data_IF_298927986179
#
_entry.id   IF_298927986179
#
_cell.length_a   1.000
_cell.length_b   1.000
_cell.length_c   1.000
_cell.angle_alpha   90.00
_cell.angle_beta   90.00
_cell.angle_gamma   90.00
#
_symmetry.space_group_name_H-M   'P 1'
#
loop_
_entity.id
_entity.type
_entity.pdbx_description
1 polymer ?
#
# COMPACT_ATOMS: atom_id res chain seq x y z
N UNK A 1 7.13 -13.74 -6.34
CA UNK A 1 6.17 -12.82 -6.63
C UNK A 1 6.11 -11.50 -6.07
N UNK A 2 6.85 -10.48 -6.21
CA UNK A 2 6.47 -9.38 -5.18
C UNK A 2 4.98 -9.13 -4.47
N UNK A 3 5.12 -8.70 -3.48
CA UNK A 3 3.52 -8.28 -2.74
C UNK A 3 4.10 -6.89 -2.32
N UNK A 4 2.77 -5.82 -3.10
CA UNK A 4 2.85 -5.24 -2.56
C UNK A 4 1.30 -4.49 -1.95
N UNK A 5 1.71 -3.85 -0.76
CA UNK A 5 0.94 -2.71 0.18
C UNK A 5 0.81 -1.41 -0.20
N UNK A 6 -0.59 -1.00 -0.52
CA UNK A 6 -0.65 0.43 -1.43
C UNK A 6 -1.62 1.32 -0.10
N UNK A 7 -0.73 2.29 0.16
CA UNK A 7 -1.17 3.10 1.23
C UNK A 7 -1.77 4.86 0.31
N UNK A 8 -2.84 4.70 0.39
CA UNK A 8 -3.74 6.15 -0.34
C UNK A 8 -4.35 5.18 -1.40
N UNK A 9 -5.16 5.63 -2.05
CA UNK A 9 -6.55 5.10 -3.01
C UNK A 9 -6.75 6.54 -3.70
N UNK A 10 -6.01 7.60 -3.83
CA UNK A 10 -6.83 9.10 -4.56
C UNK A 10 -6.14 8.30 -6.10
N UNK A 11 -6.04 9.24 -6.87
CA UNK A 11 -5.94 9.00 -8.89
C UNK A 11 -4.46 8.13 -8.33
N UNK A 12 -3.89 8.21 -8.07
CA UNK A 12 -2.85 8.15 -8.01
C UNK A 12 -2.23 6.54 -7.57
N UNK A 13 -3.15 6.42 -6.33
CA UNK A 13 -2.92 4.71 -5.87
C UNK A 13 -3.78 3.91 -6.67
N UNK A 14 -5.10 4.38 -7.31
CA UNK A 14 -6.02 3.85 -8.23
C UNK A 14 -4.78 3.32 -8.92
N UNK A 15 -4.22 4.27 -10.07
CA UNK A 15 -3.29 3.69 -11.03
C UNK A 15 -2.11 2.76 -10.46
N UNK A 16 -1.83 2.53 -9.79
CA UNK A 16 -0.98 1.47 -9.11
C UNK A 16 -1.31 0.59 -8.99
N UNK A 17 -2.71 0.63 -8.10
CA UNK A 17 -3.59 -0.90 -8.07
C UNK A 17 -3.42 -1.36 -9.48
N UNK A 18 -4.01 -0.84 -10.52
CA UNK A 18 -4.25 -1.33 -11.51
C UNK A 18 -2.69 -1.60 -12.21
N UNK A 19 -1.91 -0.99 -12.17
CA UNK A 19 -0.34 -0.98 -12.50
C UNK A 19 0.08 -2.43 -12.21
N UNK A 20 -0.09 -2.31 -11.10
CA UNK A 20 0.14 -3.71 -10.32
C UNK A 20 -0.86 -5.07 -10.51
N UNK A 21 -1.80 -5.09 -10.55
CA UNK A 21 -2.56 -6.14 -11.20
C UNK A 21 -1.95 -6.89 -12.53
N UNK A 22 -2.05 -5.74 -13.62
CA UNK A 22 -1.84 -6.16 -14.11
C UNK A 22 -0.27 -6.51 -14.78
N UNK A 23 0.42 -5.95 -13.98
CA UNK A 23 1.75 -6.89 -13.66
C UNK A 23 2.70 -8.18 -13.51
N UNK A 24 3.23 -9.17 -13.94
CA UNK A 24 2.85 -10.81 -13.98
C UNK A 24 3.84 -10.68 -12.50
N UNK A 25 4.72 -9.93 -12.01
CA UNK A 25 5.92 -10.02 -11.08
C UNK A 25 4.97 -9.68 -9.98
N UNK A 26 3.94 -9.00 -10.24
CA UNK A 26 3.67 -7.94 -8.60
C UNK A 26 2.50 -8.83 -8.45
N UNK A 27 1.79 -8.21 -6.88
CA UNK A 27 0.71 -8.49 -6.87
C UNK A 27 0.10 -7.67 -5.55
N UNK A 28 -1.02 -7.16 -5.18
CA UNK A 28 -1.34 -6.10 -4.22
C UNK A 28 -1.67 -7.44 -3.16
N UNK A 29 -1.06 -6.69 -2.04
CA UNK A 29 -0.97 -7.27 -0.39
C UNK A 29 -2.40 -6.89 0.10
N UNK A 30 -2.85 -5.61 -0.01
CA UNK A 30 -3.70 -4.67 0.47
C UNK A 30 -3.27 -3.39 0.45
N UNK A 31 -4.52 -2.92 0.58
CA UNK A 31 -4.79 -1.44 -0.28
C UNK A 31 -5.34 -0.57 1.24
N UNK A 32 -4.89 0.30 1.55
CA UNK A 32 -5.26 1.27 2.68
C UNK A 32 -5.61 2.62 2.56
N UNK A 33 -6.70 3.65 2.91
CA UNK A 33 -6.95 4.70 2.46
C UNK A 33 -7.53 5.40 3.94
N UNK A 34 -7.71 6.53 3.96
CA UNK A 34 -7.81 7.29 5.04
C UNK A 34 -9.80 7.42 4.84
N UNK A 35 -10.22 7.40 3.59
CA UNK A 35 -11.72 7.29 3.53
C UNK A 35 -12.11 6.09 3.25
N UNK A 36 -13.27 5.29 3.09
CA UNK A 36 -13.69 3.71 2.86
C UNK A 36 -13.58 3.92 1.78
N UNK A 37 -12.58 2.73 1.37
CA UNK A 37 -13.31 2.38 -0.22
C UNK A 37 -13.54 1.09 -0.65
N UNK A 38 -14.28 0.62 0.20
CA UNK A 38 -15.45 -0.69 -0.17
C UNK A 38 -16.10 -0.30 -1.12
N UNK A 39 -16.30 -1.27 -2.14
CA UNK A 39 -16.75 -1.48 -2.98
C UNK A 39 -15.89 -0.40 -4.11
N UNK A 40 -14.66 -0.17 -4.10
CA UNK A 40 -13.89 0.06 -4.87
C UNK A 40 -12.65 -0.75 -5.19
N UNK A 41 -12.20 -1.51 -4.50
CA UNK A 41 -11.57 -2.62 -4.37
C UNK A 41 -12.05 -3.78 -3.75
N UNK A 42 -11.67 -5.00 -4.32
CA UNK A 42 -11.32 -6.14 -3.26
C UNK A 42 -11.94 -6.35 -2.15
N UNK A 43 -12.81 -6.70 -1.45
CA UNK A 43 -12.85 -6.40 -0.17
C UNK A 43 -11.20 -6.91 0.81
N UNK A 44 -11.34 -8.50 0.16
CA UNK A 44 -10.20 -8.97 1.03
C UNK A 44 -9.07 -8.17 0.68
N UNK A 45 -8.84 -7.26 0.09
CA UNK A 45 -7.71 -6.62 0.16
C UNK A 45 -7.46 -5.25 0.67
N UNK A 46 -8.41 -4.83 1.71
CA UNK A 46 -8.87 -3.62 1.64
C UNK A 46 -8.30 -4.04 3.22
N UNK A 47 -7.49 -3.27 3.95
CA UNK A 47 -6.63 -2.82 4.93
C UNK A 47 -7.22 -1.83 5.61
N UNK A 48 -7.97 -1.92 6.96
CA UNK A 48 -8.57 -0.98 7.54
C UNK A 48 -7.88 -0.58 8.35
N UNK A 49 -6.87 -0.60 9.03
CA UNK A 49 -5.73 -0.81 9.41
C UNK A 49 -4.61 -0.41 9.71
N UNK A 50 -3.77 0.36 9.68
CA UNK A 50 -2.31 0.46 9.51
C UNK A 50 -1.85 0.06 10.43
N UNK A 51 -2.02 -0.63 11.47
CA UNK A 51 -1.51 -1.31 12.42
C UNK A 51 -1.21 -2.95 12.11
N UNK A 52 -2.33 -3.33 11.14
CA UNK A 52 -2.23 -4.54 10.47
C UNK A 52 -1.67 -4.69 9.23
N UNK A 53 -0.55 -3.92 9.01
CA UNK A 53 0.49 -3.75 7.62
C UNK A 53 0.86 -5.09 7.46
N UNK A 54 1.07 -5.75 8.08
CA UNK A 54 1.81 -6.82 8.00
C UNK A 54 1.09 -8.00 7.09
N UNK A 55 -0.75 -7.67 7.10
CA UNK A 55 -1.35 -8.38 6.70
C UNK A 55 -0.93 -8.98 5.31
N UNK A 56 -1.27 -10.47 4.64
CA UNK A 56 -1.01 -10.99 3.55
C UNK A 56 0.73 -10.47 3.25
N UNK A 57 1.31 -10.59 4.30
CA UNK A 57 2.97 -10.06 3.83
C UNK A 57 3.84 -9.42 3.02
N UNK A 58 3.18 -8.32 2.83
CA UNK A 58 4.10 -7.57 2.04
C UNK A 58 5.01 -7.26 1.96
N UNK A 59 6.05 -7.29 0.76
CA UNK A 59 7.49 -7.32 0.44
C UNK A 59 7.74 -6.00 0.28
N UNK A 60 7.07 -4.61 0.21
CA UNK A 60 6.59 -3.78 0.22
C UNK A 60 5.82 -2.53 0.04
N UNK A 61 6.15 -1.78 0.75
CA UNK A 61 4.61 -0.61 0.79
C UNK A 61 5.13 0.42 0.44
N UNK A 62 4.24 0.79 -0.91
CA UNK A 62 4.13 2.17 -1.26
C UNK A 62 2.67 3.23 -0.92
N UNK A 63 3.69 4.03 -0.28
CA UNK A 63 2.95 5.55 -0.10
C UNK A 63 2.42 6.35 -0.81
N UNK A 64 1.15 6.78 -1.19
CA UNK A 64 0.83 7.85 -2.34
C UNK A 64 -0.10 8.78 -1.37
N UNK A 65 -0.21 8.52 -0.13
CA UNK A 65 -1.06 8.71 0.57
C UNK A 65 -0.71 10.48 1.28
N UNK A 66 -1.61 11.42 1.87
CA UNK A 66 -1.36 12.71 2.71
C UNK A 66 -0.18 12.67 3.23
N UNK A 67 0.62 13.95 3.42
CA UNK A 67 1.89 13.92 4.19
C UNK A 67 1.94 13.56 5.23
N UNK A 68 1.24 13.68 5.89
CA UNK A 68 1.16 12.96 7.42
C UNK A 68 1.27 11.92 7.76
N UNK A 69 0.56 11.19 7.13
CA UNK A 69 0.30 9.80 6.46
C UNK A 69 1.28 9.06 6.23
N UNK A 70 2.47 9.41 5.21
CA UNK A 70 3.24 9.33 4.39
C UNK A 70 4.32 9.33 5.63
N UNK A 71 4.62 10.22 7.08
CA UNK A 71 5.83 10.43 7.66
C UNK A 71 5.47 9.43 8.70
N UNK A 72 4.43 8.98 8.95
CA UNK A 72 3.84 7.86 9.72
C UNK A 72 4.75 6.45 9.11
N UNK A 73 4.07 6.07 7.86
CA UNK A 73 4.46 4.81 7.66
C UNK A 73 5.98 5.14 6.71
N UNK A 74 6.15 6.00 6.43
CA UNK A 74 7.65 6.49 6.27
C UNK A 74 8.70 6.38 6.89
N UNK A 75 8.29 6.44 8.31
CA UNK A 75 9.14 5.94 9.99
C UNK A 75 8.91 4.15 9.43
N UNK A 76 8.23 3.70 9.51
CA UNK A 76 8.27 2.10 9.82
C UNK A 76 9.04 1.18 8.10
N UNK A 77 9.01 1.88 7.10
CA UNK A 77 9.17 1.49 6.12
C UNK A 77 10.85 1.65 5.96
N UNK A 78 11.22 2.87 6.64
CA UNK A 78 12.43 3.23 6.60
C UNK A 78 13.43 2.10 7.83
N UNK A 79 12.44 1.66 8.91
CA UNK A 79 13.36 0.36 9.52
C UNK A 79 13.64 -0.75 8.71
N UNK A 80 12.83 -0.97 8.20
CA UNK A 80 12.74 -2.13 7.11
C UNK A 80 13.95 -2.52 5.93
N UNK A 81 13.72 -0.98 5.41
CA UNK A 81 14.03 -0.79 3.97
C UNK A 81 15.59 0.56 4.34
N UNK A 82 15.85 0.23 3.03
CA UNK A 82 17.79 0.97 3.34
C UNK A 82 17.23 2.67 2.92
N UNK A 83 17.33 3.29 4.28
CA UNK A 83 16.97 4.60 4.14
C UNK A 83 17.39 5.54 2.98
N UNK A 84 18.58 5.49 2.39
CA UNK A 84 19.08 5.10 1.55
C UNK A 84 18.33 5.39 -0.33
N UNK A 85 17.28 4.66 -0.37
CA UNK A 85 16.20 3.94 -1.51
C UNK A 85 15.62 5.21 -1.47
N UNK A 86 15.24 6.18 -0.34
CA UNK A 86 14.07 6.55 -0.54
C UNK A 86 14.39 8.34 -1.65
#
# INVERSE_FOLDING_TARGET
>A
MVRVGVVGYGHLGQYLVESITKHQDLEVAWVWNRSSIQGKVQEELILEDLAGCTKNSPDVIVEVAHPDITRYIGLNVTENNDPKTR
#
